data_IF_454420207461
#
_entry.id   IF_454420207461
#
_cell.length_a   1.000
_cell.length_b   1.000
_cell.length_c   1.000
_cell.angle_alpha   90.00
_cell.angle_beta   90.00
_cell.angle_gamma   90.00
#
_symmetry.space_group_name_H-M   'P 1'
#
loop_
_entity.id
_entity.type
_entity.pdbx_description
1 polymer ?
#
# COMPACT_ATOMS: atom_id res chain seq x y z
N UNK A 1 12.89 -4.64 97.60
CA UNK A 1 12.55 -3.45 96.65
C UNK A 1 12.58 -3.20 95.38
N UNK A 2 11.68 -3.50 94.94
CA UNK A 2 11.91 -3.62 93.00
C UNK A 2 11.66 -1.89 92.67
N UNK A 3 12.76 -1.97 91.21
CA UNK A 3 12.20 -0.84 90.56
C UNK A 3 11.77 -1.59 89.18
N UNK A 4 10.47 -1.56 88.45
CA UNK A 4 9.85 -1.58 86.99
C UNK A 4 9.93 0.14 86.90
N UNK A 5 10.71 0.01 85.75
CA UNK A 5 10.35 0.51 84.47
C UNK A 5 11.20 1.13 83.45
N UNK A 6 12.10 0.09 82.56
CA UNK A 6 12.50 0.27 81.44
C UNK A 6 11.60 -0.53 79.98
N UNK A 7 10.28 -1.17 80.13
CA UNK A 7 9.98 -1.36 78.93
C UNK A 7 8.55 -0.83 77.87
N UNK A 8 8.61 0.72 78.93
CA UNK A 8 7.80 1.63 77.57
C UNK A 8 8.64 2.49 76.55
N UNK A 9 9.89 2.37 76.47
CA UNK A 9 10.71 3.32 76.02
C UNK A 9 11.14 2.57 74.32
N UNK A 10 11.40 0.88 74.46
CA UNK A 10 11.38 -0.04 73.81
C UNK A 10 10.42 0.32 73.06
N UNK A 11 9.17 -0.28 73.37
CA UNK A 11 7.88 -0.42 72.18
C UNK A 11 7.19 0.86 71.58
N UNK A 12 7.52 1.79 71.95
CA UNK A 12 7.54 3.17 71.62
C UNK A 12 8.65 3.61 70.37
N UNK A 13 9.80 3.04 70.33
CA UNK A 13 10.45 3.02 69.68
C UNK A 13 10.55 1.76 68.03
N UNK A 14 10.14 0.96 68.57
CA UNK A 14 9.82 -0.26 67.58
C UNK A 14 8.87 -0.27 66.56
N UNK A 15 7.77 0.53 67.40
CA UNK A 15 6.34 1.14 66.56
C UNK A 15 6.59 2.11 65.76
N UNK A 16 7.21 2.97 66.23
CA UNK A 16 8.12 4.47 65.22
C UNK A 16 8.83 3.79 63.78
N UNK A 17 9.43 2.89 64.21
CA UNK A 17 10.47 2.21 63.41
C UNK A 17 9.69 1.44 62.41
N UNK A 18 8.52 0.63 62.79
CA UNK A 18 7.94 -0.26 61.70
C UNK A 18 6.72 0.70 60.69
N UNK A 19 6.29 1.69 61.40
CA UNK A 19 5.58 2.77 60.46
C UNK A 19 6.32 3.22 59.27
N UNK A 20 7.87 3.81 59.70
CA UNK A 20 8.58 4.60 58.49
C UNK A 20 8.80 3.48 57.21
N UNK A 21 9.03 2.35 57.71
CA UNK A 21 9.67 1.22 57.04
C UNK A 21 8.64 1.03 55.84
N UNK A 22 7.07 0.76 56.42
CA UNK A 22 5.95 0.79 55.68
C UNK A 22 5.70 1.63 54.91
N UNK A 23 6.35 3.12 55.37
CA UNK A 23 5.58 4.46 54.41
C UNK A 23 6.80 4.52 53.17
N UNK A 24 8.05 4.12 53.39
CA UNK A 24 8.69 3.86 52.05
C UNK A 24 8.55 2.97 51.38
N UNK A 25 8.32 1.92 51.84
CA UNK A 25 7.76 0.39 51.05
C UNK A 25 6.64 1.00 49.90
N UNK A 26 5.56 1.69 50.78
CA UNK A 26 4.62 1.58 49.94
C UNK A 26 4.66 2.91 48.88
N UNK A 27 5.73 3.84 48.84
CA UNK A 27 6.11 4.84 47.89
C UNK A 27 6.90 4.63 46.87
N UNK A 28 7.63 2.99 47.69
CA UNK A 28 8.68 2.64 45.91
C UNK A 28 7.56 1.77 45.41
N UNK A 29 7.08 1.46 45.97
CA UNK A 29 6.15 0.57 44.68
C UNK A 29 4.78 1.28 44.35
N UNK A 30 4.72 2.26 44.53
CA UNK A 30 3.90 3.66 43.53
C UNK A 30 4.86 4.30 42.97
N UNK A 31 6.11 4.26 43.01
CA UNK A 31 7.09 4.47 41.86
C UNK A 31 7.28 3.73 40.15
N UNK A 32 7.46 2.14 40.98
CA UNK A 32 7.43 1.32 39.76
C UNK A 32 6.17 0.39 38.77
N UNK A 33 4.99 1.33 39.29
CA UNK A 33 3.70 1.00 38.88
C UNK A 33 3.56 2.49 37.61
N UNK A 34 4.57 2.98 37.49
CA UNK A 34 4.16 3.65 35.98
C UNK A 34 3.61 2.58 35.21
N UNK A 35 2.43 2.95 34.79
CA UNK A 35 1.65 2.13 33.32
C UNK A 35 2.90 3.17 32.52
N UNK A 36 3.63 2.27 31.60
CA UNK A 36 4.32 2.94 30.08
C UNK A 36 3.50 2.85 29.43
N UNK A 37 2.44 3.85 29.45
CA UNK A 37 1.47 4.50 28.67
C UNK A 37 2.54 4.19 27.09
N UNK A 38 2.63 3.30 26.56
CA UNK A 38 2.88 2.74 24.93
C UNK A 38 1.70 3.55 24.49
N UNK A 39 1.84 4.92 24.31
CA UNK A 39 1.24 5.42 22.70
C UNK A 39 1.05 4.27 21.94
N UNK A 40 0.65 3.17 21.49
CA UNK A 40 0.87 2.74 20.50
C UNK A 40 -0.42 4.01 19.65
N UNK A 41 0.39 5.09 19.20
CA UNK A 41 -0.43 5.93 18.21
C UNK A 41 -0.91 4.88 17.00
N UNK A 42 -1.76 4.28 17.27
CA UNK A 42 -2.58 3.40 16.00
C UNK A 42 -2.89 5.28 15.16
N UNK A 43 -1.96 5.55 14.21
CA UNK A 43 -1.91 6.45 13.28
C UNK A 43 -3.47 6.34 12.32
N UNK A 44 -4.01 7.27 12.51
CA UNK A 44 -5.20 6.94 11.07
C UNK A 44 -4.72 6.77 9.86
N UNK A 45 -4.74 5.76 9.68
CA UNK A 45 -4.16 5.10 8.17
C UNK A 45 -5.25 5.82 7.18
N UNK A 46 -4.34 6.90 6.63
CA UNK A 46 -4.81 7.40 5.15
C UNK A 46 -5.73 6.54 4.50
N UNK A 47 -6.92 6.70 4.18
CA UNK A 47 -8.24 6.16 4.18
C UNK A 47 -8.18 7.06 2.32
N UNK A 48 -7.65 6.12 1.64
CA UNK A 48 -7.82 6.26 0.43
C UNK A 48 -9.03 5.54 -0.14
N UNK A 49 -10.03 6.01 -0.83
CA UNK A 49 -11.47 5.65 -1.33
C UNK A 49 -11.06 4.48 -1.32
N UNK A 50 -11.73 3.15 -0.74
CA UNK A 50 -11.52 1.41 -1.23
C UNK A 50 -10.35 0.95 -1.00
N UNK A 51 -9.41 1.62 -0.17
CA UNK A 51 -8.18 0.98 0.28
C UNK A 51 -7.97 1.26 1.69
N UNK A 52 -7.79 -0.07 2.42
CA UNK A 52 -7.60 0.19 3.76
C UNK A 52 -6.09 -0.42 4.13
N UNK A 53 -5.25 0.06 4.50
CA UNK A 53 -3.74 -0.89 4.81
C UNK A 53 -4.19 -1.10 6.20
N UNK A 54 -3.52 -2.12 6.69
CA UNK A 54 -3.57 -3.01 7.77
C UNK A 54 -2.59 -2.60 8.76
N UNK A 55 -1.16 -2.99 7.74
CA UNK A 55 0.18 -2.61 8.40
C UNK A 55 1.19 -2.14 7.62
N UNK A 56 1.85 -1.39 7.75
CA UNK A 56 3.05 -0.56 6.91
C UNK A 56 3.95 -0.26 7.70
N UNK A 57 5.33 -0.75 7.53
CA UNK A 57 6.56 -0.91 8.17
C UNK A 57 7.68 -0.81 7.37
N UNK A 58 9.20 -1.09 8.23
CA UNK A 58 10.60 -1.29 7.25
C UNK A 58 10.33 -2.53 6.40
N UNK A 59 9.11 -3.84 6.94
CA UNK A 59 9.50 -4.91 6.62
C UNK A 59 8.26 -5.14 5.26
N UNK A 60 7.56 -4.13 5.38
CA UNK A 60 6.22 -4.49 4.21
C UNK A 60 5.08 -3.68 4.23
N UNK A 61 3.91 -3.87 3.56
CA UNK A 61 2.76 -3.20 3.58
C UNK A 61 2.11 -4.18 3.37
N UNK A 62 0.98 -4.40 3.98
CA UNK A 62 -0.66 -5.16 3.72
C UNK A 62 -1.32 -4.35 3.85
N UNK A 63 -2.08 -4.12 3.01
CA UNK A 63 -3.70 -4.01 2.48
C UNK A 63 -4.43 -4.39 2.12
N UNK A 64 -5.92 -4.17 2.32
CA UNK A 64 -7.28 -4.08 1.64
C UNK A 64 -7.50 -3.63 0.58
N UNK A 65 -7.93 -4.03 -0.73
CA UNK A 65 -8.94 -3.23 -1.69
C UNK A 65 -9.88 -3.63 -2.22
N UNK A 66 -10.86 -2.44 -2.44
CA UNK A 66 -12.39 -2.99 -2.68
C UNK A 66 -12.72 -2.06 -3.66
N UNK A 67 -12.85 -2.48 -4.97
CA UNK A 67 -13.29 -1.14 -5.86
C UNK A 67 -14.86 -0.45 -5.74
N UNK A 68 -14.65 0.68 -5.59
CA UNK A 68 -16.13 1.72 -5.42
C UNK A 68 -16.67 1.97 -6.87
N UNK A 69 -17.51 2.40 -6.48
CA UNK A 69 -18.23 3.28 -7.95
C UNK A 69 -18.49 2.47 -9.38
N UNK A 70 -18.86 0.95 -9.05
CA UNK A 70 -18.87 0.48 -10.76
C UNK A 70 -19.42 0.95 -11.63
N UNK A 71 -19.38 0.90 -12.49
CA UNK A 71 -19.98 1.33 -13.72
C UNK A 71 -20.27 0.20 -14.96
N UNK A 72 -21.28 0.15 -15.42
CA UNK A 72 -21.38 -0.78 -16.29
C UNK A 72 -22.34 -0.29 -17.77
N UNK A 73 -21.49 -0.13 -18.94
CA UNK A 73 -22.18 0.66 -19.85
C UNK A 73 -22.52 -0.34 -20.63
N UNK A 74 -23.25 -0.62 -21.38
CA UNK A 74 -23.43 -1.11 -23.16
C UNK A 74 -23.50 -0.58 -24.13
N UNK A 75 -22.31 -1.09 -25.04
CA UNK A 75 -21.98 -0.56 -26.20
C UNK A 75 -22.42 -1.10 -27.08
N UNK A 76 -23.29 -1.10 -28.51
CA UNK A 76 -23.85 -1.75 -29.46
C UNK A 76 -23.08 -1.58 -30.53
N UNK A 77 -22.41 -1.69 -31.19
CA UNK A 77 -21.90 -1.59 -32.80
C UNK A 77 -22.13 -2.77 -33.62
N UNK A 78 -22.51 -3.01 -34.91
CA UNK A 78 -23.84 -3.82 -35.58
C UNK A 78 -24.26 -4.61 -34.56
N UNK A 79 -24.27 -6.20 -34.82
CA UNK A 79 -25.03 -7.10 -33.86
C UNK A 79 -24.59 -7.35 -32.67
N UNK A 80 -23.58 -6.76 -32.05
CA UNK A 80 -22.91 -7.21 -30.90
C UNK A 80 -23.09 -6.13 -29.98
N UNK A 81 -23.60 -6.63 -28.69
CA UNK A 81 -23.50 -5.76 -27.74
C UNK A 81 -21.98 -6.11 -26.89
N UNK A 82 -21.58 -4.68 -26.26
CA UNK A 82 -20.43 -5.17 -25.57
C UNK A 82 -21.27 -4.23 -24.20
N UNK A 83 -20.19 -4.84 -23.06
CA UNK A 83 -20.12 -3.97 -21.79
C UNK A 83 -18.93 -3.36 -21.58
N UNK A 84 -18.76 -1.93 -21.46
CA UNK A 84 -17.36 -1.41 -20.80
C UNK A 84 -17.56 -1.43 -19.35
N UNK A 85 -16.58 -1.87 -18.58
CA UNK A 85 -16.35 -1.69 -17.16
C UNK A 85 -15.68 -0.63 -16.64
N UNK A 86 -15.97 -0.08 -15.68
CA UNK A 86 -15.09 1.11 -15.06
C UNK A 86 -15.60 0.76 -13.62
N UNK A 87 -15.03 1.49 -12.58
CA UNK A 87 -14.91 2.08 -11.23
C UNK A 87 -13.76 3.31 -11.09
N UNK A 88 -14.45 2.97 -9.62
CA UNK A 88 -13.06 4.78 -9.22
C UNK A 88 -11.87 4.84 -9.11
N UNK A 89 -11.44 5.58 -9.86
CA UNK A 89 -9.89 5.70 -10.20
C UNK A 89 -9.33 4.40 -10.93
N UNK A 90 -9.98 3.52 -11.73
CA UNK A 90 -9.65 2.24 -12.66
C UNK A 90 -8.77 3.48 -13.74
N UNK A 91 -8.34 2.89 -14.42
CA UNK A 91 -7.49 2.75 -15.86
C UNK A 91 -7.18 1.52 -16.53
N UNK A 92 -7.60 1.80 -18.13
CA UNK A 92 -7.48 0.66 -18.76
C UNK A 92 -6.19 0.53 -19.92
N UNK A 93 -5.52 -0.29 -20.22
CA UNK A 93 -4.53 -0.49 -20.64
C UNK A 93 -4.26 -1.82 -21.37
N UNK A 94 -4.59 -1.77 -22.60
CA UNK A 94 -4.54 -3.15 -23.50
C UNK A 94 -4.37 -2.91 -24.96
N UNK A 95 -3.96 -3.90 -25.78
CA UNK A 95 -3.38 -3.88 -27.36
C UNK A 95 -5.04 -3.41 -28.10
N UNK A 96 -5.02 -2.91 -29.36
CA UNK A 96 -6.26 -2.37 -29.74
C UNK A 96 -6.70 -3.98 -29.94
N UNK A 97 -8.21 -4.24 -29.50
CA UNK A 97 -8.65 -5.09 -29.86
C UNK A 97 -8.74 -6.32 -28.93
N UNK A 98 -7.93 -6.06 -27.72
CA UNK A 98 -7.92 -7.16 -26.56
C UNK A 98 -8.97 -6.28 -25.80
N UNK A 99 -9.70 -7.14 -25.01
CA UNK A 99 -10.41 -6.85 -23.90
C UNK A 99 -10.00 -5.86 -23.31
N UNK A 100 -10.99 -4.77 -23.21
CA UNK A 100 -10.91 -3.32 -22.51
C UNK A 100 -11.46 -3.59 -21.12
N UNK A 101 -10.67 -3.80 -20.24
CA UNK A 101 -10.51 -4.35 -18.53
C UNK A 101 -10.37 -3.52 -17.45
N UNK A 102 -10.68 -3.33 -16.47
CA UNK A 102 -10.08 -1.88 -15.94
C UNK A 102 -9.27 -2.35 -14.81
N UNK A 103 -8.19 -1.68 -14.45
CA UNK A 103 -7.11 -2.01 -13.60
C UNK A 103 -7.06 -1.06 -12.44
N UNK A 104 -6.45 -1.03 -10.99
CA UNK A 104 -6.07 -0.29 -10.50
C UNK A 104 -4.50 -0.59 -10.11
N UNK A 105 -4.02 0.59 -10.29
CA UNK A 105 -2.47 0.94 -10.00
C UNK A 105 -2.25 1.18 -8.36
N UNK A 106 -1.35 0.74 -7.76
CA UNK A 106 -1.19 0.51 -6.06
C UNK A 106 0.41 1.23 -6.24
N UNK A 107 1.06 2.63 -5.75
CA UNK A 107 1.99 2.53 -6.05
C UNK A 107 2.68 2.30 -4.23
N UNK A 108 3.92 1.67 -4.01
CA UNK A 108 4.22 1.37 -3.17
C UNK A 108 5.61 1.68 -3.06
N UNK A 109 5.89 3.11 -1.99
CA UNK A 109 7.40 3.28 -1.70
C UNK A 109 8.26 2.24 -1.18
N UNK A 110 9.12 1.76 -1.33
CA UNK A 110 9.86 0.54 -1.14
C UNK A 110 11.84 0.86 -0.52
N UNK A 111 12.53 0.52 0.43
CA UNK A 111 13.79 0.55 0.87
C UNK A 111 14.62 0.77 -0.63
N UNK A 112 15.46 1.09 -0.41
CA UNK A 112 17.08 1.22 -1.74
C UNK A 112 16.91 0.06 -2.01
N UNK A 113 17.35 -0.66 -2.99
CA UNK A 113 17.67 -1.79 -3.11
C UNK A 113 16.96 -2.92 -2.36
N UNK A 114 15.82 -2.90 -1.89
CA UNK A 114 15.21 -3.87 -1.69
C UNK A 114 14.65 -4.82 -2.64
N UNK A 115 14.92 -6.22 -2.30
CA UNK A 115 14.04 -7.10 -2.80
C UNK A 115 12.46 -7.15 -2.52
N UNK A 116 11.90 -7.04 -3.53
CA UNK A 116 10.31 -7.12 -3.21
C UNK A 116 9.11 -8.18 -3.54
N UNK A 117 8.56 -9.18 -2.34
CA UNK A 117 7.90 -10.22 -2.98
C UNK A 117 6.38 -10.13 -2.54
N UNK A 118 5.29 -10.05 -3.52
CA UNK A 118 3.95 -10.43 -3.25
C UNK A 118 3.09 -11.17 -3.01
N UNK A 119 2.61 -11.14 -1.92
CA UNK A 119 1.56 -12.66 -1.78
C UNK A 119 -0.26 -12.00 -1.73
N UNK A 120 -0.94 -12.82 -2.67
CA UNK A 120 -2.30 -12.68 -2.21
C UNK A 120 -3.04 -13.60 -1.21
N UNK A 121 -3.61 -12.17 0.32
CA UNK A 121 -3.76 -13.45 1.09
C UNK A 121 -5.50 -13.89 1.00
N UNK A 122 -6.21 -13.37 0.31
CA UNK A 122 -7.61 -14.00 0.12
C UNK A 122 -8.02 -12.63 -0.64
N UNK A 123 -9.35 -12.97 -1.80
CA UNK A 123 -9.75 -12.68 -2.94
C UNK A 123 -11.21 -12.94 -2.66
N UNK A 124 -12.45 -12.12 -3.33
CA UNK A 124 -13.64 -12.40 -3.11
C UNK A 124 -13.72 -12.01 -4.72
N UNK A 125 -14.68 -12.95 -5.40
CA UNK A 125 -15.05 -12.48 -6.92
C UNK A 125 -16.48 -13.52 -7.31
N UNK A 126 -17.29 -12.65 -7.59
CA UNK A 126 -18.38 -13.25 -8.42
C UNK A 126 -18.47 -13.39 -9.49
N UNK A 127 -18.64 -14.83 -10.45
CA UNK A 127 -18.44 -15.30 -11.68
C UNK A 127 -20.44 -14.73 -12.60
N UNK A 128 -20.24 -14.10 -13.50
CA UNK A 128 -20.71 -13.72 -14.14
C UNK A 128 -20.87 -14.11 -15.80
N UNK A 129 -21.85 -14.47 -16.46
CA UNK A 129 -22.05 -15.24 -17.73
C UNK A 129 -22.56 -14.62 -18.80
N UNK A 130 -22.18 -14.68 -19.79
CA UNK A 130 -22.89 -14.45 -20.93
C UNK A 130 -22.39 -13.03 -21.48
N UNK A 131 -21.62 -11.95 -20.62
CA UNK A 131 -21.30 -10.90 -20.85
C UNK A 131 -19.50 -10.60 -21.83
N UNK A 132 -19.91 -10.22 -22.96
CA UNK A 132 -18.52 -9.78 -23.70
C UNK A 132 -17.59 -8.35 -23.30
N UNK A 133 -16.60 -7.63 -22.74
CA UNK A 133 -16.45 -6.88 -22.72
C UNK A 133 -15.93 -6.06 -23.87
N UNK A 134 -16.05 -4.75 -24.44
CA UNK A 134 -15.64 -4.20 -25.30
C UNK A 134 -13.99 -4.39 -25.45
N UNK A 135 -14.04 -4.43 -26.49
CA UNK A 135 -12.90 -3.94 -27.37
C UNK A 135 -11.90 -2.96 -26.90
N UNK A 136 -10.42 -2.88 -26.78
CA UNK A 136 -10.12 -1.34 -26.64
C UNK A 136 -9.51 -0.76 -28.22
N UNK A 137 -10.27 0.43 -28.74
CA UNK A 137 -10.14 0.73 -29.92
C UNK A 137 -9.10 1.45 -30.38
N UNK A 138 -9.07 0.82 -31.89
CA UNK A 138 -7.93 1.94 -32.51
C UNK A 138 -8.41 3.66 -32.97
N UNK A 139 -7.75 4.45 -32.38
CA UNK A 139 -7.64 5.59 -32.53
C UNK A 139 -7.45 6.34 -33.72
N UNK A 140 -8.17 6.27 -34.53
CA UNK A 140 -7.81 7.49 -36.02
C UNK A 140 -7.76 8.42 -35.48
N UNK A 141 -6.08 9.01 -36.12
CA UNK A 141 -6.32 10.38 -36.26
C UNK A 141 -7.17 11.09 -37.76
N UNK A 142 -7.77 11.90 -37.14
CA UNK A 142 -8.58 13.04 -38.01
C UNK A 142 -8.05 14.15 -37.66
N UNK A 143 -8.61 15.18 -39.10
CA UNK A 143 -8.64 16.66 -38.99
C UNK A 143 -8.65 17.46 -37.72
N UNK A 144 -10.00 16.84 -37.10
CA UNK A 144 -11.01 17.91 -36.08
C UNK A 144 -11.08 16.88 -34.44
N UNK A 145 -11.86 16.15 -35.06
CA UNK A 145 -11.64 15.12 -33.84
C UNK A 145 -11.08 13.22 -33.73
N UNK A 146 -10.42 13.00 -32.95
CA UNK A 146 -10.43 11.42 -33.12
C UNK A 146 -11.73 10.43 -33.13
N UNK A 147 -11.36 9.34 -33.92
CA UNK A 147 -12.39 8.19 -33.99
C UNK A 147 -12.06 7.23 -33.32
N UNK A 148 -13.33 6.47 -33.14
CA UNK A 148 -12.24 5.14 -31.96
C UNK A 148 -13.17 4.05 -32.93
N UNK A 149 -12.50 3.10 -33.23
CA UNK A 149 -12.55 2.04 -34.27
C UNK A 149 -12.54 0.84 -33.33
N UNK A 150 -13.78 0.29 -32.84
CA UNK A 150 -13.89 -0.86 -32.33
C UNK A 150 -13.58 -2.25 -32.96
N UNK A 151 -13.05 -2.67 -32.83
CA UNK A 151 -12.76 -4.35 -33.56
C UNK A 151 -11.66 -5.17 -32.56
N UNK A 152 -12.68 -6.24 -32.50
CA UNK A 152 -12.14 -7.57 -31.51
C UNK A 152 -10.60 -8.16 -32.28
N UNK A 153 -10.08 -8.79 -31.45
CA UNK A 153 -8.61 -9.30 -32.07
C UNK A 153 -9.24 -11.30 -31.66
N UNK A 154 -9.50 -11.73 -32.75
CA UNK A 154 -10.08 -13.32 -32.93
C UNK A 154 -9.84 -13.75 -32.00
N UNK A 155 -7.95 -14.20 -32.05
CA UNK A 155 -7.71 -14.77 -31.54
C UNK A 155 -7.73 -14.75 -30.29
N UNK A 156 -7.71 -13.69 -29.35
CA UNK A 156 -7.55 -13.44 -28.12
C UNK A 156 -9.39 -13.26 -27.24
N UNK A 157 -10.09 -13.36 -28.15
CA UNK A 157 -11.46 -13.41 -28.26
C UNK A 157 -11.85 -14.92 -27.71
N UNK A 158 -11.25 -15.73 -28.57
CA UNK A 158 -11.69 -17.35 -28.57
C UNK A 158 -10.28 -18.37 -28.07
N UNK A 159 -9.61 -17.42 -27.07
CA UNK A 159 -8.67 -18.27 -26.18
C UNK A 159 -9.30 -18.81 -24.90
N UNK A 160 -9.12 -20.02 -24.12
CA UNK A 160 -9.36 -20.46 -23.33
C UNK A 160 -8.71 -19.95 -22.26
N UNK A 161 -7.36 -18.94 -21.74
CA UNK A 161 -7.18 -18.83 -20.88
C UNK A 161 -7.49 -17.11 -20.52
N UNK A 162 -7.82 -16.86 -19.51
CA UNK A 162 -8.58 -15.73 -18.90
C UNK A 162 -7.06 -14.43 -19.96
N UNK A 163 -7.85 -13.60 -19.96
CA UNK A 163 -7.52 -12.24 -20.05
C UNK A 163 -8.13 -11.15 -18.81
N UNK A 164 -6.88 -10.32 -18.31
CA UNK A 164 -5.21 -10.70 -18.44
C UNK A 164 -5.33 -12.23 -17.47
N UNK A 165 -4.43 -13.32 -17.67
CA UNK A 165 -3.90 -14.11 -17.03
C UNK A 165 -3.92 -14.13 -15.58
N UNK A 166 -2.98 -13.15 -14.74
CA UNK A 166 -3.01 -12.81 -13.87
C UNK A 166 -3.93 -11.26 -13.29
N UNK A 167 -4.95 -11.16 -11.68
CA UNK A 167 -5.47 -10.19 -11.58
C UNK A 167 -4.63 -9.57 -10.46
N UNK A 168 -3.43 -9.95 -10.18
CA UNK A 168 -2.26 -9.21 -9.51
C UNK A 168 -1.12 -9.07 -10.23
N UNK A 169 -0.75 -8.16 -10.59
CA UNK A 169 0.68 -8.20 -11.09
C UNK A 169 1.62 -7.35 -10.01
N UNK A 170 2.99 -7.57 -10.01
CA UNK A 170 4.14 -6.39 -9.13
C UNK A 170 5.03 -6.53 -10.26
N UNK A 171 4.80 -4.83 -10.92
CA UNK A 171 6.35 -4.30 -11.78
C UNK A 171 7.36 -4.28 -11.11
N UNK A 172 8.51 -4.30 -11.79
CA UNK A 172 9.72 -4.54 -11.07
C UNK A 172 10.19 -2.70 -10.69
N UNK A 173 10.84 -2.80 -9.66
CA UNK A 173 11.21 -1.06 -8.97
C UNK A 173 11.69 -0.86 -9.95
N UNK A 174 11.67 0.85 -9.67
CA UNK A 174 11.77 2.00 -10.26
C UNK A 174 12.16 2.99 -9.29
N UNK A 175 12.20 4.75 -10.05
CA UNK A 175 12.59 5.43 -9.18
C UNK A 175 11.49 6.29 -9.37
N UNK A 176 11.07 6.66 -8.58
CA UNK A 176 10.23 8.31 -9.12
C UNK A 176 10.72 9.33 -8.31
N UNK A 177 11.37 9.77 -8.82
CA UNK A 177 11.84 10.92 -8.39
C UNK A 177 12.96 10.56 -7.16
N UNK A 178 12.92 11.10 -5.97
CA UNK A 178 13.66 10.58 -4.84
C UNK A 178 13.39 9.54 -4.33
N UNK A 179 12.23 8.91 -4.58
CA UNK A 179 11.75 7.46 -3.89
C UNK A 179 12.01 6.16 -4.80
N UNK A 180 12.40 5.01 -4.27
CA UNK A 180 11.91 3.72 -4.93
C UNK A 180 10.62 3.36 -4.97
N UNK A 181 10.29 2.82 -6.02
CA UNK A 181 8.64 2.52 -5.93
C UNK A 181 8.29 1.58 -6.77
N UNK A 182 7.69 0.57 -6.14
CA UNK A 182 6.81 -0.51 -6.86
C UNK A 182 5.66 -0.25 -7.29
N UNK A 183 4.78 -1.11 -8.32
CA UNK A 183 3.73 -0.56 -8.68
C UNK A 183 2.49 -2.26 -8.37
N UNK A 184 1.71 -1.99 -7.55
CA UNK A 184 0.29 -3.69 -7.69
C UNK A 184 -0.21 -3.06 -8.39
N UNK A 185 -0.51 -3.99 -9.81
CA UNK A 185 -1.43 -3.96 -10.96
C UNK A 185 -2.73 -4.63 -10.25
N UNK A 186 -3.75 -4.25 -10.04
CA UNK A 186 -4.90 -5.28 -9.65
C UNK A 186 -5.99 -5.04 -10.87
N UNK A 187 -6.53 -6.15 -10.91
CA UNK A 187 -7.27 -6.40 -12.01
C UNK A 187 -8.69 -7.15 -12.25
N UNK A 188 -10.04 -6.29 -11.25
CA UNK A 188 -10.52 -6.47 -11.08
C UNK A 188 -12.02 -7.60 -11.44
N UNK A 189 -11.33 -7.46 -13.01
CA UNK A 189 -12.51 -7.97 -13.91
C UNK A 189 -11.34 -8.99 -14.67
N UNK A 190 -11.22 -10.58 -14.61
CA UNK A 190 -10.62 -11.24 -15.78
C UNK A 190 -11.92 -12.02 -16.22
N UNK A 191 -11.67 -11.83 -17.96
CA UNK A 191 -12.33 -12.90 -19.27
C UNK A 191 -11.91 -13.79 -19.35
N UNK A 192 -12.62 -14.76 -19.17
CA UNK A 192 -12.41 -16.18 -20.14
C UNK A 192 -13.35 -16.00 -21.21
N UNK A 193 -12.42 -16.28 -22.54
CA UNK A 193 -13.24 -15.96 -23.82
C UNK A 193 -13.78 -16.55 -24.32
N UNK A 194 -13.38 -17.89 -24.68
CA UNK A 194 -14.00 -19.23 -25.06
C UNK A 194 -15.06 -19.69 -24.61
N UNK A 195 -15.23 -19.06 -22.72
CA UNK A 195 -16.27 -19.86 -21.95
C UNK A 195 -17.65 -18.17 -21.83
N UNK A 196 -16.97 -17.28 -22.36
CA UNK A 196 -17.78 -16.03 -22.22
C UNK A 196 -17.91 -15.63 -20.30
N UNK A 197 -17.18 -16.00 -19.80
CA UNK A 197 -17.20 -16.10 -18.28
C UNK A 197 -16.46 -14.91 -17.94
N UNK A 198 -17.22 -14.12 -17.23
CA UNK A 198 -16.26 -13.20 -16.35
C UNK A 198 -16.09 -13.57 -14.98
N UNK A 199 -15.08 -13.65 -14.20
CA UNK A 199 -14.85 -13.03 -12.92
C UNK A 199 -14.77 -11.30 -12.42
N UNK A 200 -15.08 -11.42 -11.68
CA UNK A 200 -15.79 -9.61 -11.60
C UNK A 200 -15.28 -9.89 -9.40
N UNK A 201 -14.00 -9.29 -8.95
CA UNK A 201 -13.41 -9.18 -7.94
C UNK A 201 -13.70 -7.88 -7.35
N UNK A 202 -14.64 -8.59 -6.00
CA UNK A 202 -15.05 -6.98 -5.19
C UNK A 202 -13.96 -7.03 -4.10
N UNK A 203 -13.17 -7.88 -3.57
CA UNK A 203 -12.32 -7.48 -2.90
C UNK A 203 -10.77 -8.05 -2.86
N UNK A 204 -9.95 -7.56 -2.19
CA UNK A 204 -8.64 -7.91 -2.08
C UNK A 204 -8.18 -8.23 -0.77
N UNK A 205 -7.17 -8.77 -0.34
CA UNK A 205 -6.15 -8.78 0.71
C UNK A 205 -4.79 -8.78 -0.25
N UNK A 206 -3.95 -8.10 0.41
CA UNK A 206 -2.45 -8.22 0.12
C UNK A 206 -1.68 -7.72 0.83
N UNK A 207 -0.41 -8.42 0.91
CA UNK A 207 1.06 -8.22 1.37
C UNK A 207 1.80 -8.44 0.66
N UNK A 208 2.67 -6.96 0.63
CA UNK A 208 3.82 -6.86 0.06
C UNK A 208 5.25 -6.46 0.93
N UNK A 209 6.05 -7.56 0.95
CA UNK A 209 7.47 -7.69 1.95
C UNK A 209 8.41 -6.91 1.12
N UNK A 210 9.22 -6.66 2.12
CA UNK A 210 10.52 -5.86 1.37
C UNK A 210 11.37 -6.45 2.37
N UNK A 211 12.43 -7.12 1.46
CA UNK A 211 14.09 -7.33 2.24
C UNK A 211 14.86 -6.68 1.80
N UNK A 212 15.80 -5.86 2.49
CA UNK A 212 16.86 -5.33 2.49
C UNK A 212 18.14 -6.34 2.18
N UNK A 213 18.90 -6.30 1.05
CA UNK A 213 20.07 -6.86 1.28
C UNK A 213 20.94 -6.19 1.95
N UNK A 214 21.59 -6.58 2.55
CA UNK A 214 22.73 -5.69 3.03
C UNK A 214 23.67 -4.92 2.57
N UNK A 215 24.09 -6.17 1.45
CA UNK A 215 25.08 -5.97 0.20
C UNK A 215 24.95 -4.88 -0.78
N UNK A 216 23.75 -4.66 -0.89
CA UNK A 216 23.26 -3.17 -1.42
C UNK A 216 23.14 -2.41 -0.77
N UNK A 217 23.66 -2.29 0.87
CA UNK A 217 23.52 -0.91 1.46
C UNK A 217 24.58 0.21 1.26
N UNK A 218 25.16 0.36 0.06
CA UNK A 218 25.84 1.29 -0.21
C UNK A 218 25.23 2.58 0.00
N UNK A 219 23.65 2.67 0.27
CA UNK A 219 23.41 4.13 0.24
C UNK A 219 23.84 4.77 1.84
N UNK A 220 24.79 5.86 1.53
CA UNK A 220 24.74 6.68 2.12
C UNK A 220 23.80 6.90 3.02
N UNK A 221 23.26 7.07 4.63
CA UNK A 221 22.30 7.68 5.26
C UNK A 221 22.04 9.32 4.47
N UNK A 222 21.59 9.45 3.67
CA UNK A 222 20.76 10.59 3.13
C UNK A 222 20.28 11.44 4.27
N UNK A 223 20.40 12.36 4.81
CA UNK A 223 20.07 13.07 6.06
C UNK A 223 19.14 13.83 5.55
N UNK A 224 18.29 14.28 6.53
CA UNK A 224 16.48 15.01 6.23
C UNK A 224 16.93 16.56 5.89
N UNK A 225 16.80 16.00 4.46
CA UNK A 225 17.31 17.80 3.99
C UNK A 225 15.93 17.64 2.68
N UNK A 226 15.42 16.82 2.65
CA UNK A 226 14.49 16.66 1.38
C UNK A 226 13.11 17.77 2.14
N UNK A 227 12.86 18.86 0.99
CA UNK A 227 11.95 20.01 1.07
C UNK A 227 10.49 19.24 2.05
N UNK A 228 9.99 19.86 2.87
CA UNK A 228 8.43 19.47 3.30
C UNK A 228 7.87 18.98 2.35
N UNK A 229 7.53 20.10 1.11
CA UNK A 229 6.37 19.87 0.24
C UNK A 229 7.12 18.58 -1.22
N UNK A 230 8.17 18.44 -0.88
CA UNK A 230 8.79 17.01 -1.44
C UNK A 230 8.30 15.80 -0.76
N UNK A 231 8.11 15.61 0.33
CA UNK A 231 7.99 14.62 1.61
C UNK A 231 6.28 14.57 1.33
N UNK A 232 5.46 16.05 1.79
CA UNK A 232 4.13 15.71 1.33
C UNK A 232 3.55 15.04 0.19
N UNK A 233 4.35 15.49 -0.96
CA UNK A 233 4.08 14.66 -2.43
C UNK A 233 4.50 12.96 -2.21
N UNK A 234 5.41 12.72 -1.69
CA UNK A 234 5.49 10.96 -1.49
C UNK A 234 4.55 10.80 -0.39
N UNK A 235 4.04 11.87 0.35
CA UNK A 235 3.15 11.13 1.27
C UNK A 235 1.31 10.72 0.58
N UNK A 236 1.30 11.37 0.15
CA UNK A 236 -0.16 10.78 -0.58
C UNK A 236 0.17 10.20 -2.06
N UNK A 237 1.08 10.13 -2.55
CA UNK A 237 1.01 9.35 -4.11
C UNK A 237 1.47 8.13 -3.90
N UNK A 238 2.39 7.60 -2.57
CA UNK A 238 2.39 6.13 -2.48
C UNK A 238 1.67 5.50 -1.26
N UNK A 239 1.06 4.59 -1.21
CA UNK A 239 0.23 4.36 0.17
C UNK A 239 0.49 3.81 1.53
N UNK A 240 1.81 4.03 1.54
CA UNK A 240 2.66 3.73 2.76
C UNK A 240 3.50 5.32 2.72
N UNK A 241 2.66 6.29 2.31
CA UNK A 241 3.97 7.14 2.71
C UNK A 241 4.73 7.89 3.93
N UNK A 242 3.96 7.43 5.30
CA UNK A 242 4.05 8.15 5.99
C UNK A 242 5.12 6.66 6.98
N UNK A 243 5.79 5.95 6.12
CA UNK A 243 6.77 4.83 6.26
C UNK A 243 7.81 5.42 4.75
N UNK A 244 7.37 5.78 3.57
CA UNK A 244 8.35 5.76 2.93
C UNK A 244 9.27 6.98 2.80
N UNK A 245 8.74 7.78 3.37
CA UNK A 245 9.37 9.35 3.64
C UNK A 245 10.73 9.21 4.32
N UNK A 246 11.12 8.35 4.91
CA UNK A 246 12.39 7.98 5.69
C UNK A 246 13.10 7.32 4.41
N UNK A 247 13.06 6.76 3.26
CA UNK A 247 13.75 6.14 2.32
C UNK A 247 13.99 7.23 1.47
N UNK A 248 13.54 8.47 1.47
CA UNK A 248 13.89 8.99 0.70
C UNK A 248 15.29 9.67 -0.05
N UNK A 249 15.79 9.53 -1.25
CA UNK A 249 17.40 9.96 -1.31
C UNK A 249 17.10 11.37 -1.85
N UNK A 250 17.99 12.52 -2.03
CA UNK A 250 18.41 13.95 -2.22
C UNK A 250 19.17 12.91 -4.02
N UNK A 251 18.29 13.59 -4.75
CA UNK A 251 18.49 13.72 -6.11
C UNK A 251 20.15 13.28 -6.21
N UNK A 252 20.67 12.58 -6.74
CA UNK A 252 22.13 12.70 -7.13
C UNK A 252 22.71 14.02 -7.66
N UNK A 253 23.36 14.66 -7.24
CA UNK A 253 23.67 16.20 -7.56
C UNK A 253 24.61 16.00 -9.19
N UNK A 254 23.89 16.39 -9.75
CA UNK A 254 23.76 16.88 -11.05
C UNK A 254 25.06 17.07 -11.36
N UNK A 255 26.26 15.85 -11.76
CA UNK A 255 27.66 16.61 -11.83
C UNK A 255 27.57 18.34 -12.74
N UNK A 256 27.53 19.15 -11.93
CA UNK A 256 28.31 20.71 -13.17
C UNK A 256 28.92 20.40 -13.55
N UNK A 257 28.85 20.30 -14.60
CA UNK A 257 30.14 20.09 -15.62
C UNK A 257 30.92 21.46 -14.96
N UNK A 258 31.76 21.93 -14.44
CA UNK A 258 32.90 23.08 -14.71
C UNK A 258 32.26 23.85 -16.25
N UNK A 259 32.00 24.73 -16.25
CA UNK A 259 31.69 25.52 -17.94
C UNK A 259 33.36 25.81 -17.88
N UNK A 260 33.76 25.33 -19.16
CA UNK A 260 35.04 25.56 -19.45
C UNK A 260 34.72 26.88 -20.11
N UNK A 261 35.01 28.34 -19.43
CA UNK A 261 35.33 29.22 -20.55
C UNK A 261 36.65 29.50 -21.35
N UNK A 262 36.21 28.93 -22.72
CA UNK A 262 37.82 29.18 -23.84
C UNK A 262 37.10 30.63 -24.85
#
# INVERSE_FOLDING_TARGET
MRPVKNSFITFHLLLACNLSLGLMLAVLILLFTWPVLSSVCAQPLASKVGLRILRSDANGVEFEFTPQNWQETNVTFGDTTFVRFDFLESVSYAPPGYPDLPMKVIPIGIPPGAEVDLQIISTKYEEISGLLPIPVPTIQPTSDVPHELYRIDSLVYTQEEPVPSAFVELESPSWMGELQVVRVKIYPVQFFPAKKILWKYQYFRILVRFKVIPSQLRFRRLTPDVPVEVQSFYQDVVINGSVANQWLQSPKAKLVKPWRFF
#
